data_IF_382600236308
#
_entry.id   IF_382600236308
#
_cell.length_a   1.000
_cell.length_b   1.000
_cell.length_c   1.000
_cell.angle_alpha   90.00
_cell.angle_beta   90.00
_cell.angle_gamma   90.00
#
_symmetry.space_group_name_H-M   'P 1'
#
loop_
_entity.id
_entity.type
_entity.pdbx_description
1 polymer ?
#
# COMPACT_ATOMS: atom_id res chain seq x y z
N UNK A 1 8.61 -6.51 20.80
CA UNK A 1 7.49 -7.00 20.56
C UNK A 1 7.34 -8.04 21.42
N UNK A 2 8.11 -8.82 21.56
CA UNK A 2 8.76 -10.36 22.51
C UNK A 2 8.90 -9.71 23.65
N UNK A 3 9.39 -8.68 24.05
CA UNK A 3 9.69 -8.26 25.08
C UNK A 3 8.85 -7.72 26.25
N UNK A 4 7.49 -7.44 25.73
CA UNK A 4 6.54 -6.57 26.62
C UNK A 4 6.14 -7.99 27.63
N UNK A 5 5.61 -7.55 28.94
CA UNK A 5 5.37 -8.24 29.79
C UNK A 5 4.22 -9.35 29.55
N UNK A 6 3.95 -10.26 30.54
CA UNK A 6 3.07 -11.18 29.53
C UNK A 6 2.08 -11.32 30.34
N UNK A 7 1.39 -10.50 31.41
CA UNK A 7 0.31 -10.24 31.76
C UNK A 7 -0.28 -8.39 31.37
N UNK A 8 0.24 -8.49 30.25
CA UNK A 8 -0.61 -7.34 29.03
C UNK A 8 -1.27 -7.78 28.29
N UNK A 9 -2.35 -7.35 27.31
CA UNK A 9 -3.03 -7.56 25.91
C UNK A 9 -1.94 -7.39 25.25
N UNK A 10 -2.16 -8.23 23.89
CA UNK A 10 -1.16 -7.65 22.90
C UNK A 10 -1.56 -7.52 21.49
N UNK A 11 -1.55 -6.76 21.04
CA UNK A 11 -2.24 -6.35 19.61
C UNK A 11 -0.84 -6.19 18.58
N UNK A 12 -1.13 -6.89 17.37
CA UNK A 12 -0.67 -7.28 16.38
C UNK A 12 -1.26 -5.80 15.88
N UNK A 13 -0.26 -4.96 15.17
CA UNK A 13 -0.70 -3.90 13.74
C UNK A 13 0.56 -3.93 12.90
N UNK A 14 0.46 -3.98 11.58
CA UNK A 14 1.29 -3.62 10.96
C UNK A 14 1.15 -2.87 9.79
N UNK A 15 1.89 -2.04 9.13
CA UNK A 15 1.73 -1.24 7.93
C UNK A 15 2.85 -2.27 6.27
N UNK A 16 3.19 -3.35 7.11
CA UNK A 16 3.81 -4.13 6.22
C UNK A 16 3.18 -5.49 5.24
N UNK A 17 3.30 -6.35 4.80
CA UNK A 17 2.71 -7.56 3.97
C UNK A 17 3.49 -8.25 5.32
N UNK A 18 2.61 -8.47 6.14
CA UNK A 18 2.80 -9.13 7.18
C UNK A 18 1.34 -9.99 7.99
N UNK A 19 0.98 -11.65 8.16
CA UNK A 19 0.29 -12.24 8.42
C UNK A 19 0.49 -12.42 10.38
N UNK A 20 -0.93 -11.80 11.01
CA UNK A 20 -0.58 -11.78 12.46
C UNK A 20 -0.83 -13.26 12.77
N UNK A 21 0.72 -13.86 14.14
CA UNK A 21 0.32 -14.92 14.58
C UNK A 21 -0.16 -14.64 16.42
N UNK A 22 -1.10 -15.37 16.24
CA UNK A 22 -2.22 -14.96 16.99
C UNK A 22 -1.92 -16.28 18.25
N UNK A 23 -0.55 -17.11 18.00
CA UNK A 23 -0.15 -17.56 19.76
C UNK A 23 0.57 -16.18 20.21
N UNK A 24 1.14 -15.37 19.62
CA UNK A 24 2.21 -14.41 20.08
C UNK A 24 0.85 -13.23 20.39
N UNK A 25 0.40 -12.82 19.83
CA UNK A 25 -0.79 -11.73 20.12
C UNK A 25 -2.18 -12.37 20.61
N UNK A 26 -2.62 -11.25 21.48
CA UNK A 26 -4.30 -11.32 21.49
C UNK A 26 -5.34 -10.95 20.70
N UNK A 27 -4.89 -10.39 20.09
CA UNK A 27 -5.67 -9.54 18.83
C UNK A 27 -4.53 -8.87 17.64
N UNK A 28 -5.57 -8.86 16.52
CA UNK A 28 -4.46 -8.09 15.61
C UNK A 28 -5.60 -7.04 14.51
N UNK A 29 -4.67 -6.27 14.35
CA UNK A 29 -5.31 -5.35 12.81
C UNK A 29 -4.41 -5.67 11.92
N UNK A 30 -4.87 -5.72 10.89
CA UNK A 30 -4.39 -6.02 9.67
C UNK A 30 -4.46 -6.07 8.11
N UNK A 31 -4.19 -6.64 6.86
CA UNK A 31 -4.81 -6.51 5.40
C UNK A 31 -5.42 -7.33 5.21
N UNK A 32 -5.30 -9.26 6.03
CA UNK A 32 -5.77 -10.28 5.38
C UNK A 32 -7.13 -10.22 5.03
N UNK A 33 -7.42 -10.70 4.14
CA UNK A 33 -9.16 -11.37 3.91
C UNK A 33 -9.31 -12.66 5.07
N UNK A 34 -9.40 -12.59 6.43
CA UNK A 34 -9.38 -13.35 6.90
C UNK A 34 -10.74 -13.02 8.10
N UNK A 35 -11.41 -14.24 9.24
CA UNK A 35 -12.39 -13.72 10.10
C UNK A 35 -11.53 -14.78 11.15
N UNK A 36 -11.27 -14.10 12.23
CA UNK A 36 -10.99 -14.68 13.90
C UNK A 36 -11.95 -14.31 14.91
N UNK A 37 -12.80 -15.16 15.01
CA UNK A 37 -13.51 -14.41 15.66
C UNK A 37 -13.74 -12.69 15.99
N UNK A 38 -13.61 -12.48 17.26
CA UNK A 38 -13.69 -10.81 17.92
C UNK A 38 -12.11 -10.59 17.87
N UNK A 39 -11.41 -11.50 17.83
CA UNK A 39 -9.73 -11.27 17.53
C UNK A 39 -8.70 -10.46 16.61
N UNK A 40 -9.25 -10.40 15.17
CA UNK A 40 -9.21 -10.15 13.99
C UNK A 40 -9.73 -8.74 13.35
N UNK A 41 -9.47 -7.56 13.19
CA UNK A 41 -9.96 -6.93 12.36
C UNK A 41 -9.18 -6.41 11.10
N UNK A 42 -9.92 -6.54 9.92
CA UNK A 42 -9.41 -6.17 8.43
C UNK A 42 -9.15 -4.33 8.55
N UNK A 43 -8.08 -4.02 8.94
CA UNK A 43 -8.00 -2.43 8.51
C UNK A 43 -6.49 -1.60 7.65
N UNK A 44 -6.52 -2.21 6.41
CA UNK A 44 -5.80 -1.84 5.48
C UNK A 44 -5.01 -0.32 5.67
N UNK A 45 -3.73 -0.03 6.14
CA UNK A 45 -2.94 0.95 6.31
C UNK A 45 -3.68 2.28 5.77
N UNK A 46 -4.27 2.26 4.24
CA UNK A 46 -4.88 3.47 3.76
C UNK A 46 -6.19 4.64 4.94
N UNK A 47 -6.81 3.62 5.44
CA UNK A 47 -7.50 4.63 6.95
C UNK A 47 -6.67 5.08 7.19
N UNK A 48 -5.51 5.01 7.81
CA UNK A 48 -4.65 5.83 8.57
C UNK A 48 -4.65 7.97 7.78
N UNK A 49 -4.94 7.82 7.01
CA UNK A 49 -5.09 8.85 5.94
C UNK A 49 -6.36 10.28 6.07
N UNK A 50 -7.03 10.23 6.89
CA UNK A 50 -8.69 10.63 6.15
C UNK A 50 -8.81 11.49 5.63
N UNK A 51 -8.25 12.44 5.60
CA UNK A 51 -8.18 13.32 4.66
C UNK A 51 -7.79 13.28 3.56
N UNK A 52 -6.78 12.36 2.86
CA UNK A 52 -6.64 11.85 1.54
C UNK A 52 -7.98 10.60 1.79
N UNK A 53 -8.66 9.86 2.05
CA UNK A 53 -9.48 9.19 1.80
C UNK A 53 -10.93 9.98 1.75
N UNK A 54 -10.50 11.38 1.83
CA UNK A 54 -11.94 12.44 1.52
C UNK A 54 -12.10 12.47 1.01
N UNK A 55 -10.60 13.04 0.11
CA UNK A 55 -10.59 13.26 -1.58
C UNK A 55 -10.78 12.57 -2.39
N UNK A 56 -10.38 11.31 -2.08
CA UNK A 56 -10.33 10.15 -2.98
C UNK A 56 -12.37 9.49 -2.55
N UNK A 57 -12.88 9.23 -1.84
CA UNK A 57 -14.38 9.31 -1.82
C UNK A 57 -14.95 10.24 -2.19
N UNK A 58 -14.50 11.55 -2.55
CA UNK A 58 -15.47 12.85 -2.97
C UNK A 58 -15.17 13.24 -4.59
N UNK A 59 -14.03 12.48 -4.81
CA UNK A 59 -13.16 12.99 -6.36
C UNK A 59 -14.00 13.47 -7.15
N UNK A 60 -15.24 12.18 -7.55
CA UNK A 60 -16.63 11.71 -8.50
C UNK A 60 -17.55 13.24 -8.32
N UNK A 61 -17.06 13.68 -7.42
CA UNK A 61 -18.08 15.24 -7.23
C UNK A 61 -17.27 16.56 -7.67
N UNK A 62 -16.08 16.44 -7.87
CA UNK A 62 -15.32 17.77 -8.37
C UNK A 62 -15.83 18.39 -9.78
N UNK A 63 -15.05 19.13 -10.55
CA UNK A 63 -15.74 20.11 -11.39
C UNK A 63 -14.25 19.29 -12.17
N UNK A 64 -14.62 18.38 -12.96
CA UNK A 64 -13.85 17.28 -13.92
C UNK A 64 -13.59 17.69 -15.15
N UNK A 65 -14.07 19.34 -15.40
CA UNK A 65 -13.50 19.78 -16.77
C UNK A 65 -12.39 20.65 -15.93
N UNK A 66 -12.49 21.46 -14.95
CA UNK A 66 -11.19 21.77 -14.55
C UNK A 66 -9.87 20.92 -13.78
N UNK A 67 -10.71 19.33 -13.42
CA UNK A 67 -9.79 18.57 -13.02
C UNK A 67 -8.95 18.17 -14.20
N UNK A 68 -9.24 17.83 -15.26
CA UNK A 68 -8.83 17.41 -17.10
C UNK A 68 -7.71 18.90 -17.50
N UNK A 69 -8.27 19.96 -17.17
CA UNK A 69 -7.23 21.14 -17.41
C UNK A 69 -6.30 21.76 -16.87
N UNK A 70 -6.38 20.94 -15.04
CA UNK A 70 -5.21 20.78 -14.74
C UNK A 70 -4.13 19.69 -14.81
N UNK A 71 -4.26 19.25 -16.07
CA UNK A 71 -3.35 18.06 -16.29
C UNK A 71 -2.42 18.11 -16.98
N UNK A 72 -1.26 18.58 -17.30
CA UNK A 72 -0.15 18.75 -17.70
C UNK A 72 0.51 17.90 -17.84
N UNK A 73 0.91 16.95 -17.39
CA UNK A 73 1.82 15.91 -17.40
C UNK A 73 0.76 14.58 -17.18
N UNK A 74 1.97 13.79 -18.50
CA UNK A 74 1.26 12.28 -18.68
C UNK A 74 1.23 11.74 -17.56
N UNK A 75 2.05 10.87 -17.09
CA UNK A 75 2.53 10.11 -15.97
C UNK A 75 3.09 10.21 -14.41
N UNK A 76 2.75 10.24 -13.46
CA UNK A 76 4.06 10.19 -12.12
C UNK A 76 3.99 9.07 -11.81
N UNK A 77 5.73 8.74 -10.97
CA UNK A 77 5.87 8.17 -9.99
C UNK A 77 6.23 8.65 -8.83
N UNK A 78 6.34 8.28 -7.44
CA UNK A 78 7.33 8.85 -6.75
C UNK A 78 7.44 7.42 -5.88
N UNK A 79 8.88 7.38 -6.08
CA UNK A 79 9.41 5.98 -5.31
C UNK A 79 10.81 6.56 -4.63
N UNK A 80 11.42 6.19 -3.57
CA UNK A 80 12.82 6.48 -3.40
C UNK A 80 13.33 5.19 -2.56
N UNK A 81 12.33 3.83 -2.75
CA UNK A 81 13.15 2.47 -2.57
C UNK A 81 13.72 2.18 -3.73
N UNK A 82 15.17 1.94 -3.97
CA UNK A 82 15.72 1.28 -4.77
C UNK A 82 15.53 -0.70 -5.12
N UNK A 83 15.09 -1.26 -4.23
CA UNK A 83 14.60 -2.29 -4.23
C UNK A 83 12.71 -2.79 -4.36
N UNK A 84 12.78 -2.41 -5.83
CA UNK A 84 11.74 -2.81 -6.67
C UNK A 84 11.51 -4.28 -7.08
N UNK A 85 10.27 -4.53 -7.26
CA UNK A 85 9.83 -5.32 -7.84
C UNK A 85 9.98 -5.78 -8.98
N UNK A 86 10.53 -6.86 -10.24
CA UNK A 86 10.74 -6.47 -11.44
C UNK A 86 9.80 -6.18 -12.59
N UNK A 87 8.33 -6.19 -11.70
CA UNK A 87 6.91 -5.80 -12.64
C UNK A 87 7.26 -4.24 -12.69
N UNK A 88 7.46 -3.53 -11.67
CA UNK A 88 7.42 -2.16 -11.53
C UNK A 88 8.39 -0.91 -12.42
N UNK A 89 9.81 -2.29 -12.48
CA UNK A 89 10.65 -1.65 -13.66
C UNK A 89 10.16 -1.58 -14.91
N UNK A 90 9.55 -3.08 -15.26
CA UNK A 90 9.42 -3.00 -16.67
C UNK A 90 8.12 -2.08 -16.69
N UNK A 91 6.60 -2.00 -16.32
CA UNK A 91 5.96 -1.02 -16.60
C UNK A 91 6.34 0.30 -16.45
N UNK A 92 7.30 0.54 -15.70
CA UNK A 92 8.19 2.09 -15.64
C UNK A 92 8.94 2.42 -17.03
N UNK A 93 9.62 1.45 -17.46
CA UNK A 93 10.25 1.34 -18.69
C UNK A 93 9.73 1.33 -20.06
N UNK A 94 8.06 0.43 -20.37
CA UNK A 94 7.06 0.75 -20.83
C UNK A 94 6.56 1.82 -21.38
N UNK A 95 6.20 2.25 -20.63
CA UNK A 95 5.33 3.58 -20.55
C UNK A 95 6.22 4.51 -20.67
N UNK A 96 7.77 4.38 -20.25
CA UNK A 96 8.83 5.82 -20.53
C UNK A 96 8.61 5.80 -21.92
N UNK A 97 8.71 4.50 -23.11
CA UNK A 97 8.78 4.17 -24.51
C UNK A 97 7.90 5.19 -25.26
N UNK A 98 6.95 5.54 -24.67
CA UNK A 98 5.26 6.15 -25.33
C UNK A 98 5.47 7.51 -24.84
N UNK A 99 5.95 7.99 -23.60
CA UNK A 99 5.55 9.42 -23.49
C UNK A 99 6.80 8.96 -22.20
N UNK A 100 7.34 10.66 -21.63
CA UNK A 100 8.26 10.49 -20.23
C UNK A 100 7.13 10.24 -19.19
N UNK A 101 7.76 9.50 -18.02
CA UNK A 101 6.88 9.58 -17.01
C UNK A 101 7.75 10.27 -16.38
N UNK A 102 7.41 11.08 -15.16
CA UNK A 102 7.80 11.81 -14.11
C UNK A 102 8.06 11.19 -12.88
N UNK A 103 9.36 10.90 -12.78
CA UNK A 103 9.69 10.30 -11.23
C UNK A 103 10.65 11.42 -10.49
N UNK A 104 9.23 11.62 -9.57
CA UNK A 104 9.58 12.39 -8.36
C UNK A 104 10.23 11.65 -7.14
N UNK A 105 10.32 10.53 -6.82
CA UNK A 105 11.50 9.83 -6.04
C UNK A 105 12.68 10.08 -6.01
N UNK A 106 13.81 9.26 -4.97
CA UNK A 106 14.75 9.00 -5.16
C UNK A 106 15.37 8.12 -6.27
N UNK A 107 14.29 6.88 -7.10
CA UNK A 107 14.52 6.39 -7.76
C UNK A 107 14.56 7.09 -9.35
N UNK A 108 15.62 6.47 -10.37
CA UNK A 108 15.47 7.49 -11.53
C UNK A 108 14.90 8.85 -11.85
N UNK A 109 15.26 9.95 -10.38
CA UNK A 109 14.66 10.99 -11.13
C UNK A 109 15.12 11.60 -12.21
N UNK A 110 13.89 12.37 -12.74
CA UNK A 110 14.06 13.29 -13.54
C UNK A 110 13.54 14.31 -13.96
N UNK A 111 12.84 14.69 -12.65
CA UNK A 111 12.69 16.51 -12.76
C UNK A 111 13.47 17.24 -11.74
N UNK A 112 14.69 17.02 -12.07
CA UNK A 112 15.53 18.20 -10.53
C UNK A 112 15.56 17.48 -9.86
N UNK A 113 15.07 16.82 -8.69
CA UNK A 113 15.44 16.68 -7.46
C UNK A 113 13.59 15.60 -6.87
N UNK A 114 13.86 15.39 -5.56
CA UNK A 114 12.57 14.71 -5.05
C UNK A 114 11.58 15.84 -4.48
N UNK A 115 10.69 15.24 -5.02
CA UNK A 115 9.34 16.54 -4.55
C UNK A 115 9.22 16.12 -3.85
N UNK A 116 8.42 17.62 -3.05
CA UNK A 116 7.87 17.61 -1.40
C UNK A 116 6.78 17.29 -0.87
N UNK A 117 5.92 17.68 -1.94
CA UNK A 117 4.33 16.81 -1.65
C UNK A 117 3.66 16.04 -2.78
N UNK A 118 3.71 14.61 -3.03
CA UNK A 118 3.31 13.88 -3.65
C UNK A 118 1.99 14.53 -4.06
N UNK A 119 1.04 14.43 -3.48
CA UNK A 119 -0.36 15.19 -3.83
C UNK A 119 -0.43 15.74 -4.65
N UNK A 120 0.31 16.93 -4.44
CA UNK A 120 0.16 17.75 -5.28
C UNK A 120 0.88 17.50 -6.44
N UNK A 121 2.00 16.83 -6.77
CA UNK A 121 2.83 16.30 -7.52
C UNK A 121 2.42 15.51 -8.62
N UNK A 122 1.13 14.11 -8.16
CA UNK A 122 0.63 13.57 -8.52
C UNK A 122 -0.80 14.35 -9.24
N UNK A 123 -1.33 15.72 -9.08
CA UNK A 123 -2.64 16.36 -9.25
C UNK A 123 -2.28 17.08 -10.70
N UNK A 124 -1.52 17.12 -11.49
CA UNK A 124 -0.72 17.48 -12.37
C UNK A 124 -0.09 16.57 -13.49
N UNK A 125 -1.00 15.33 -13.18
CA UNK A 125 -0.27 13.98 -14.29
C UNK A 125 -1.64 13.39 -14.82
N UNK A 126 -1.90 13.29 -15.67
CA UNK A 126 -3.39 12.25 -16.16
C UNK A 126 -3.14 11.11 -15.27
N UNK A 127 -2.27 9.90 -15.12
CA UNK A 127 -1.71 8.79 -14.39
C UNK A 127 -0.83 8.89 -13.38
N UNK A 128 -0.93 8.00 -12.70
CA UNK A 128 0.49 7.33 -11.99
C UNK A 128 0.19 6.14 -11.67
N UNK A 129 1.63 5.77 -11.49
CA UNK A 129 2.17 4.38 -11.08
C UNK A 129 2.35 3.84 -10.33
N UNK A 130 1.31 2.80 -9.90
CA UNK A 130 0.94 2.50 -8.36
C UNK A 130 1.09 0.97 -8.21
N UNK A 131 2.72 0.73 -7.91
CA UNK A 131 3.17 -0.65 -7.38
C UNK A 131 3.03 -0.91 -6.47
N UNK A 132 1.93 -1.82 -5.59
CA UNK A 132 2.68 -2.37 -4.11
C UNK A 132 3.97 -3.02 -4.08
N UNK A 133 4.70 -3.33 -2.36
CA UNK A 133 6.08 -3.82 -2.12
C UNK A 133 5.51 -5.39 -2.91
N UNK A 134 4.68 -6.05 -2.54
CA UNK A 134 4.26 -7.18 -3.05
C UNK A 134 3.14 -7.09 -3.55
N UNK A 135 2.93 -8.54 -4.69
CA UNK A 135 1.41 -8.68 -4.84
C UNK A 135 0.98 -9.68 -3.86
N UNK A 136 -0.08 -9.63 -2.92
CA UNK A 136 -0.63 -10.55 -1.74
C UNK A 136 -2.56 -9.88 -1.88
N UNK A 137 -2.92 -10.69 -1.20
CA UNK A 137 -4.41 -10.54 -1.57
C UNK A 137 -4.89 -9.56 0.23
N UNK A 138 -5.65 -8.34 -0.17
CA UNK A 138 -5.89 -7.63 0.92
C UNK A 138 -4.63 -6.53 1.18
N UNK A 139 -3.37 -6.76 0.67
CA UNK A 139 -2.43 -5.37 0.62
C UNK A 139 -2.62 -4.65 0.08
N UNK A 140 -3.62 -3.93 0.22
CA UNK A 140 -3.66 -2.42 -0.36
C UNK A 140 -3.26 -1.09 0.51
N UNK A 141 -2.03 -0.51 0.39
CA UNK A 141 -1.58 0.19 1.19
C UNK A 141 -2.20 1.79 0.45
N UNK A 142 -1.39 2.74 1.34
CA UNK A 142 -1.52 4.47 0.83
C UNK A 142 -1.69 4.51 -0.58
N UNK A 143 -0.68 4.40 -1.38
CA UNK A 143 -0.57 4.47 -2.89
C UNK A 143 -1.57 4.68 -3.98
N UNK A 144 -2.18 3.88 -3.40
CA UNK A 144 -3.79 3.40 -4.61
C UNK A 144 -4.70 4.80 -4.08
N UNK A 145 -4.78 4.98 -2.97
CA UNK A 145 -5.88 5.86 -2.29
C UNK A 145 -5.07 7.63 -2.42
N UNK A 146 -3.96 7.78 -2.39
CA UNK A 146 -3.12 8.73 -3.02
C UNK A 146 -3.61 9.29 -4.51
N UNK A 147 -3.35 8.03 -5.31
CA UNK A 147 -3.46 8.69 -6.65
C UNK A 147 -4.86 8.76 -6.85
N UNK A 148 -5.69 7.96 -6.02
CA UNK A 148 -6.72 8.29 -6.86
C UNK A 148 -7.71 9.52 -6.22
N UNK A 149 -7.22 10.44 -4.99
CA UNK A 149 -7.19 11.40 -4.31
C UNK A 149 -6.45 12.60 -5.12
N UNK A 150 -4.91 12.08 -5.97
CA UNK A 150 -4.82 13.57 -6.58
C UNK A 150 -5.42 13.51 -8.62
N UNK A 151 -6.67 12.62 -8.38
CA UNK A 151 -7.73 12.61 -9.22
C UNK A 151 -6.38 12.02 -10.76
N UNK A 152 -5.57 11.37 -10.05
CA UNK A 152 -4.94 10.63 -11.33
C UNK A 152 -5.67 8.92 -11.80
N UNK A 153 -5.85 8.48 -12.96
CA UNK A 153 -5.93 7.25 -13.12
C UNK A 153 -4.88 6.74 -12.37
N UNK A 154 -5.17 5.56 -11.44
CA UNK A 154 -3.61 4.69 -11.14
C UNK A 154 -3.81 3.57 -11.93
N UNK A 155 -2.28 3.30 -12.92
CA UNK A 155 -2.03 2.17 -13.42
C UNK A 155 -1.62 1.15 -11.83
N UNK A 156 -2.05 0.27 -11.44
CA UNK A 156 -2.17 -0.56 -10.06
C UNK A 156 -1.54 -1.70 -10.88
N UNK A 157 -0.31 -2.23 -9.36
CA UNK A 157 -0.18 -3.63 -9.68
C UNK A 157 -0.12 -3.85 -8.24
N UNK A 158 -0.50 -5.11 -7.34
CA UNK A 158 -0.06 -5.38 -5.96
C UNK A 158 -1.75 -6.32 -5.70
N UNK A 159 -2.36 -6.00 -4.83
CA UNK A 159 -3.72 -6.56 -4.27
C UNK A 159 -4.45 -7.23 -5.55
N UNK A 160 -4.09 -8.71 -5.50
CA UNK A 160 -5.13 -9.66 -6.89
C UNK A 160 -6.81 -8.83 -6.13
N UNK A 161 -7.23 -9.03 -5.06
CA UNK A 161 -8.28 -8.63 -4.81
C UNK A 161 -9.16 -7.06 -4.32
N UNK A 162 -8.10 -6.37 -5.03
CA UNK A 162 -8.12 -4.57 -5.26
C UNK A 162 -9.92 -4.61 -5.40
N UNK A 163 -10.28 -5.02 -6.41
CA UNK A 163 -11.93 -4.50 -6.70
C UNK A 163 -13.01 -5.21 -6.06
N UNK A 164 -12.53 -6.00 -5.00
CA UNK A 164 -13.09 -6.49 -3.86
C UNK A 164 -13.94 -4.70 -3.35
N UNK A 165 -13.49 -4.05 -3.03
CA UNK A 165 -13.22 -2.84 -2.17
C UNK A 165 -13.39 -1.63 -3.62
N UNK A 166 -12.53 -1.32 -4.14
CA UNK A 166 -12.48 -0.19 -5.10
C UNK A 166 -12.90 -0.58 -6.37
N UNK A 167 -13.42 0.27 -6.97
CA UNK A 167 -14.50 0.32 -8.33
C UNK A 167 -13.09 0.13 -9.37
N UNK A 168 -13.20 -1.01 -9.80
CA UNK A 168 -12.53 -1.18 -11.24
C UNK A 168 -12.27 -0.57 -12.43
N UNK A 169 -13.28 0.70 -12.45
CA UNK A 169 -13.98 1.48 -13.12
C UNK A 169 -13.02 3.13 -13.15
N UNK A 170 -12.43 2.76 -11.62
CA UNK A 170 -11.78 4.09 -11.31
C UNK A 170 -9.73 3.76 -11.57
N UNK A 171 -9.47 2.88 -12.25
CA UNK A 171 -8.14 2.65 -11.66
C UNK A 171 -7.80 1.82 -13.20
N UNK A 172 -6.63 1.72 -13.69
CA UNK A 172 -6.25 0.66 -15.05
C UNK A 172 -5.33 -0.31 -13.80
N UNK A 173 -5.70 -2.02 -14.09
CA UNK A 173 -5.51 -3.03 -13.38
C UNK A 173 -4.13 -3.67 -14.29
N UNK A 174 -3.04 -3.41 -13.58
CA UNK A 174 -2.22 -4.72 -14.45
C UNK A 174 -2.40 -5.81 -15.10
N UNK A 175 -2.47 -6.34 -14.04
CA UNK A 175 -3.47 -7.85 -14.04
C UNK A 175 -4.57 -8.62 -15.02
N UNK A 176 -5.13 -7.16 -15.30
CA UNK A 176 -5.96 -7.49 -16.33
C UNK A 176 -5.68 -7.64 -17.71
N UNK A 177 -4.43 -7.61 -18.35
CA UNK A 177 -3.76 -7.48 -19.52
C UNK A 177 -2.93 -8.63 -19.48
N UNK A 178 -2.59 -9.46 -20.88
CA UNK A 178 -1.95 -11.08 -20.84
C UNK A 178 -0.75 -10.40 -21.29
N UNK A 179 0.30 -9.17 -21.59
CA UNK A 179 0.81 -8.59 -21.67
C UNK A 179 1.34 -6.60 -21.42
N UNK A 180 2.37 -6.38 -21.23
CA UNK A 180 2.34 -4.85 -20.72
C UNK A 180 2.33 -4.33 -22.26
N UNK A 181 2.46 -4.97 -23.70
CA UNK A 181 2.26 -3.94 -24.34
C UNK A 181 0.43 -3.88 -24.58
N UNK A 182 -0.24 -4.87 -24.55
CA UNK A 182 -1.52 -4.47 -24.33
C UNK A 182 -1.79 -3.49 -23.33
N UNK A 183 -1.40 -3.30 -21.98
CA UNK A 183 -1.73 -2.42 -21.11
C UNK A 183 -1.23 -1.13 -21.80
N UNK A 184 0.15 -1.00 -22.34
CA UNK A 184 0.52 0.42 -23.11
C UNK A 184 -0.55 0.76 -23.57
N UNK A 185 -1.07 0.14 -24.99
CA UNK A 185 -2.01 0.50 -25.71
C UNK A 185 -3.55 0.82 -25.51
N UNK A 186 -3.51 -0.08 -24.30
CA UNK A 186 -4.80 0.96 -23.78
C UNK A 186 -4.60 2.12 -23.25
N UNK A 187 -3.43 2.46 -21.98
CA UNK A 187 -3.06 3.48 -21.86
C UNK A 187 -3.31 4.37 -22.22
N UNK A 188 -2.57 4.21 -23.77
CA UNK A 188 -2.46 5.78 -25.04
C UNK A 188 -3.69 5.73 -25.49
N UNK A 189 -4.62 4.94 -25.80
CA UNK A 189 -6.07 4.96 -26.15
C UNK A 189 -6.79 5.73 -24.97
N UNK A 190 -6.76 5.75 -23.44
CA UNK A 190 -7.00 6.99 -22.37
C UNK A 190 -6.37 8.07 -22.31
N UNK A 191 -5.29 8.15 -22.78
CA UNK A 191 -4.10 9.31 -23.04
C UNK A 191 -4.80 10.02 -23.73
N UNK A 192 -5.30 10.20 -25.68
CA UNK A 192 -5.47 10.57 -26.55
C UNK A 192 -6.77 10.28 -26.44
N UNK A 193 -8.05 10.22 -25.45
CA UNK A 193 -9.46 10.99 -25.18
C UNK A 193 -10.03 10.78 -24.00
N UNK A 194 -9.82 12.14 -23.90
CA UNK A 194 -10.56 12.88 -23.22
C UNK A 194 -11.58 12.79 -22.66
N UNK A 195 -12.30 12.29 -23.34
CA UNK A 195 -13.68 11.45 -22.39
C UNK A 195 -13.87 10.33 -21.98
N UNK A 196 -12.51 9.36 -22.33
CA UNK A 196 -12.81 8.15 -21.96
C UNK A 196 -12.09 8.60 -20.60
N UNK A 197 -10.88 9.34 -20.23
CA UNK A 197 -10.30 9.82 -18.82
C UNK A 197 -11.21 10.42 -18.04
N UNK A 198 -11.81 11.16 -18.68
CA UNK A 198 -13.13 11.96 -17.70
C UNK A 198 -14.04 10.52 -17.30
N UNK A 199 -14.39 9.61 -17.83
CA UNK A 199 -15.27 8.58 -17.55
C UNK A 199 -14.71 7.85 -16.08
N UNK A 200 -13.22 7.42 -16.14
CA UNK A 200 -12.58 7.14 -14.85
C UNK A 200 -12.65 7.70 -13.73
N UNK A 201 -12.69 9.16 -14.19
CA UNK A 201 -12.82 10.33 -12.66
C UNK A 201 -14.19 10.13 -12.34
N UNK A 202 -15.31 10.17 -13.39
CA UNK A 202 -16.99 10.43 -12.92
C UNK A 202 -17.51 9.11 -12.08
N UNK A 203 -17.25 7.83 -11.78
CA UNK A 203 -16.72 6.75 -11.19
C UNK A 203 -16.70 6.94 -10.01
N UNK A 204 -17.55 6.55 -8.79
CA UNK A 204 -17.30 6.50 -7.30
C UNK A 204 -16.36 5.20 -7.12
N UNK A 205 -15.44 5.94 -6.15
CA UNK A 205 -14.16 5.15 -6.33
C UNK A 205 -14.51 3.80 -5.07
N UNK A 206 -15.32 3.66 -4.49
CA UNK A 206 -16.09 2.87 -2.90
C UNK A 206 -17.16 1.86 -4.00
N UNK A 207 -16.82 0.32 -3.98
CA UNK A 207 -18.03 -0.33 -4.51
C UNK A 207 -19.11 -0.30 -3.81
N UNK A 208 -18.77 -0.13 -2.14
CA UNK A 208 -19.82 -0.14 -1.29
C UNK A 208 -19.42 1.04 0.26
N UNK A 209 -20.53 1.48 0.33
CA UNK A 209 -20.37 2.67 1.06
C UNK A 209 -19.78 2.04 2.73
N UNK A 210 -19.99 0.31 2.88
CA UNK A 210 -19.60 -0.21 4.16
C UNK A 210 -18.01 0.20 4.20
N UNK A 211 -17.34 0.22 2.61
CA UNK A 211 -15.41 0.46 3.22
C UNK A 211 -15.38 1.93 2.80
N UNK A 212 -16.09 2.92 2.99
CA UNK A 212 -15.72 4.20 3.40
C UNK A 212 -15.07 4.78 4.78
N UNK A 213 -14.06 6.01 4.49
CA UNK A 213 -13.62 6.18 6.09
C UNK A 213 -14.08 5.66 7.68
N UNK A 214 -15.41 6.56 7.41
CA UNK A 214 -16.04 7.08 8.62
C UNK A 214 -16.86 5.74 9.29
N UNK A 215 -17.30 4.71 7.95
CA UNK A 215 -17.77 3.51 8.82
C UNK A 215 -16.44 2.74 9.18
N UNK A 216 -15.40 2.88 8.50
CA UNK A 216 -14.24 1.57 8.82
C UNK A 216 -13.60 2.12 10.05
N UNK A 217 -12.98 3.71 10.33
CA UNK A 217 -13.58 4.42 11.80
C UNK A 217 -13.75 3.57 12.66
N UNK A 218 -14.80 3.88 12.52
CA UNK A 218 -15.91 3.43 13.28
C UNK A 218 -15.83 2.01 13.88
N UNK A 219 -15.75 1.24 13.08
CA UNK A 219 -15.80 -0.52 13.40
C UNK A 219 -14.23 -0.83 14.39
N UNK A 220 -13.16 0.50 14.01
CA UNK A 220 -12.18 0.25 14.32
C UNK A 220 -12.37 0.52 16.20
N UNK A 221 -13.32 1.75 16.27
CA UNK A 221 -13.17 2.03 17.91
C UNK A 221 -14.21 1.28 18.20
N UNK A 222 -15.01 0.89 18.29
CA UNK A 222 -15.63 -0.27 18.49
C UNK A 222 -14.64 -1.76 19.06
N UNK A 223 -14.06 -2.32 17.80
CA UNK A 223 -13.03 -3.35 18.14
C UNK A 223 -12.43 -2.53 19.38
N UNK A 224 -11.49 -1.62 19.22
CA UNK A 224 -10.50 -1.31 20.36
C UNK A 224 -11.51 -0.84 21.83
N UNK A 225 -12.41 -0.41 21.34
CA UNK A 225 -13.90 -0.17 22.81
C UNK A 225 -13.45 -1.49 23.74
N UNK A 226 -13.78 -2.80 22.87
CA UNK A 226 -14.13 -3.83 22.94
C UNK A 226 -13.07 -4.30 23.78
N UNK A 227 -12.11 -4.71 23.28
CA UNK A 227 -10.46 -5.31 23.71
C UNK A 227 -10.23 -4.88 25.32
N UNK A 228 -10.72 -3.01 25.61
CA UNK A 228 -9.98 -2.18 26.70
C UNK A 228 -11.19 -2.75 27.76
N UNK A 229 -12.97 -2.99 27.08
CA UNK A 229 -13.97 -3.11 28.29
C UNK A 229 -14.06 -4.41 28.39
N UNK A 230 -12.88 -5.39 28.35
CA UNK A 230 -13.02 -7.12 28.49
C UNK A 230 -12.20 -6.87 29.48
N UNK A 231 -12.60 -7.74 30.65
CA UNK A 231 -11.75 -8.37 31.61
C UNK A 231 -10.53 -9.13 31.26
N UNK A 232 -9.24 -8.11 31.92
CA UNK A 232 -8.27 -8.62 31.70
C UNK A 232 -7.56 -9.65 31.17
N UNK A 233 -8.32 -11.08 32.23
CA UNK A 233 -8.20 -12.49 32.53
C UNK A 233 -8.91 -13.07 31.11
N UNK A 234 -9.84 -12.80 29.95
CA UNK A 234 -10.58 -12.55 29.09
C UNK A 234 -9.93 -12.06 27.94
N UNK A 235 -9.32 -11.17 28.13
CA UNK A 235 -8.82 -10.16 26.93
C UNK A 235 -7.32 -11.13 26.11
N UNK A 236 -6.69 -11.14 27.42
CA UNK A 236 -5.50 -12.10 26.89
C UNK A 236 -5.73 -13.20 26.17
N UNK A 237 -5.94 -13.68 25.05
CA UNK A 237 -6.53 -14.68 24.49
C UNK A 237 -5.51 -15.71 23.45
N UNK A 238 -4.30 -15.10 23.46
CA UNK A 238 -3.04 -15.48 23.16
C UNK A 238 -2.40 -17.44 23.65
N UNK A 239 -2.43 -18.25 23.12
CA UNK A 239 -2.08 -19.60 23.85
C UNK A 239 -0.94 -19.35 24.59
N UNK A 240 -1.28 -19.84 25.51
CA UNK A 240 -0.41 -19.52 26.84
C UNK A 240 -0.03 -21.12 28.01
N UNK A 241 -0.61 -21.72 27.34
CA UNK A 241 -0.46 -23.15 28.24
C UNK A 241 0.17 -24.32 27.22
N UNK A 242 1.05 -24.84 28.16
CA UNK A 242 2.05 -25.54 27.42
C UNK A 242 3.03 -25.40 25.80
N UNK A 243 2.52 -25.77 25.13
CA UNK A 243 2.76 -25.94 23.49
C UNK A 243 2.66 -24.43 22.86
N UNK A 244 1.85 -23.86 23.56
CA UNK A 244 1.90 -21.80 23.09
C UNK A 244 2.70 -21.37 23.73
N UNK A 245 2.89 -21.88 25.45
CA UNK A 245 4.03 -21.76 26.28
C UNK A 245 5.60 -21.44 25.72
N UNK A 246 5.49 -22.59 25.38
CA UNK A 246 6.93 -23.23 25.04
C UNK A 246 7.41 -22.52 23.63
N UNK A 247 6.74 -22.44 22.60
CA UNK A 247 6.29 -21.57 21.62
C UNK A 247 6.75 -20.49 21.93
N UNK A 248 6.36 -19.65 22.57
CA UNK A 248 6.55 -18.25 22.65
C UNK A 248 8.06 -18.40 23.41
N UNK A 249 8.35 -19.02 24.51
CA UNK A 249 9.78 -19.11 25.03
C UNK A 249 10.56 -19.33 23.87
N UNK A 250 10.84 -20.31 23.18
CA UNK A 250 11.27 -20.31 22.27
C UNK A 250 11.51 -19.48 21.25
N UNK A 251 10.53 -18.64 21.00
CA UNK A 251 10.72 -17.49 20.15
C UNK A 251 11.43 -16.31 20.56
N UNK A 252 11.12 -16.45 22.02
CA UNK A 252 12.02 -15.21 23.03
C UNK A 252 13.70 -15.43 22.66
N UNK A 253 14.28 -16.98 23.11
CA UNK A 253 15.29 -17.33 23.15
C UNK A 253 16.03 -17.15 21.50
N UNK A 254 15.15 -17.67 20.42
CA UNK A 254 15.55 -17.27 19.23
C UNK A 254 16.07 -15.67 19.02
N UNK A 255 15.05 -14.99 19.47
CA UNK A 255 15.55 -13.71 18.99
C UNK A 255 16.12 -13.39 19.71
N UNK A 256 16.54 -13.72 21.44
CA UNK A 256 17.24 -12.85 22.17
C UNK A 256 18.75 -13.31 21.66
N UNK A 257 19.15 -14.20 21.19
CA UNK A 257 20.35 -15.30 20.76
C UNK A 257 21.41 -14.25 19.91
N UNK A 258 22.34 -14.28 20.28
CA UNK A 258 23.40 -14.08 19.75
C UNK A 258 23.50 -13.71 18.62
N UNK A 259 23.83 -15.26 18.19
CA UNK A 259 23.62 -15.78 16.29
C UNK A 259 22.22 -15.11 16.32
N UNK A 260 21.26 -14.95 16.66
CA UNK A 260 20.06 -13.95 16.10
C UNK A 260 20.61 -12.89 15.57
N UNK A 261 20.76 -11.62 16.74
CA UNK A 261 21.54 -10.55 16.43
C UNK A 261 22.73 -10.10 15.31
N UNK A 262 23.58 -11.11 15.46
CA UNK A 262 24.33 -11.02 14.38
C UNK A 262 24.19 -11.17 13.05
N UNK A 263 22.86 -12.06 12.67
CA UNK A 263 22.26 -12.03 11.55
C UNK A 263 21.71 -11.49 10.93
N UNK A 264 20.58 -10.78 11.99
CA UNK A 264 19.97 -9.77 11.67
C UNK A 264 20.67 -8.32 11.28
N UNK A 265 22.05 -8.13 11.94
CA UNK A 265 22.99 -6.95 11.69
C UNK A 265 23.68 -7.53 10.52
N UNK A 266 23.60 -8.50 9.71
CA UNK A 266 24.61 -9.25 8.56
C UNK A 266 22.77 -9.03 7.57
N UNK A 267 22.09 -9.41 7.70
CA UNK A 267 21.33 -9.46 7.12
C UNK A 267 21.13 -8.06 6.70
N UNK A 268 20.59 -7.08 7.77
CA UNK A 268 20.86 -5.80 7.40
C UNK A 268 21.81 -4.72 7.00
N UNK A 269 23.11 -5.33 6.89
CA UNK A 269 24.27 -4.96 6.23
C UNK A 269 24.40 -5.40 4.60
N UNK A 270 23.81 -6.46 4.33
CA UNK A 270 23.92 -7.16 2.91
C UNK A 270 22.67 -6.47 2.16
N UNK A 271 21.62 -6.34 3.05
CA UNK A 271 20.28 -5.17 2.14
C UNK A 271 21.10 -3.75 1.70
N UNK A 272 21.98 -2.98 2.63
CA UNK A 272 22.42 -1.86 2.67
C UNK A 272 23.02 -1.69 1.33
N UNK A 273 24.34 -2.81 1.50
CA UNK A 273 25.18 -2.58 0.55
C UNK A 273 24.24 -3.18 -0.39
N UNK A 274 23.13 -4.05 -1.16
CA UNK A 274 22.60 -4.34 -2.55
C UNK A 274 21.91 -3.23 -2.99
N UNK A 275 21.46 -2.35 -1.26
CA UNK A 275 20.45 -0.93 -2.11
C UNK A 275 21.35 0.29 -2.38
N UNK A 276 22.46 0.27 -1.77
CA UNK A 276 23.56 1.40 -2.07
C UNK A 276 24.05 0.80 -4.44
N UNK A 277 24.55 -0.31 -4.04
CA UNK A 277 24.91 -0.42 -5.58
C UNK A 277 23.61 -0.45 -6.59
N UNK A 278 22.21 -1.14 -6.10
CA UNK A 278 21.42 -0.48 -7.12
C UNK A 278 20.78 0.75 -7.54
N UNK A 279 21.42 1.92 -5.55
CA UNK A 279 21.39 3.10 -6.28
C UNK A 279 22.70 3.81 -7.16
N UNK A 280 23.58 3.50 -7.01
CA UNK A 280 25.02 3.64 -7.91
C UNK A 280 24.44 3.45 -9.40
N UNK A 281 24.12 1.99 -9.64
CA UNK A 281 23.58 1.43 -10.69
C UNK A 281 22.68 2.87 -11.22
N UNK A 282 21.38 2.85 -10.99
CA UNK A 282 20.33 3.46 -11.43
C UNK A 282 20.42 4.98 -11.40
N UNK A 283 21.53 5.04 -10.81
CA UNK A 283 21.63 6.68 -10.39
C UNK A 283 23.08 7.34 -11.80
N UNK A 284 23.56 6.02 -12.14
CA UNK A 284 24.38 5.97 -13.58
C UNK A 284 23.61 5.93 -14.97
N UNK A 285 22.64 5.26 -14.75
CA UNK A 285 21.58 5.05 -16.20
C UNK A 285 20.65 6.51 -16.07
N UNK A 286 20.95 6.94 -15.11
CA UNK A 286 19.51 7.97 -15.47
C UNK A 286 20.12 9.78 -15.52
N UNK A 287 21.62 9.75 -15.98
CA UNK A 287 22.44 10.52 -16.74
C UNK A 287 22.46 10.35 -18.03
#
# INVERSE_FOLDING_TARGET
HWAAPDDSIKIFYTGENLAPDFNACDYAIGFEWMTYEDRYMRFPLYYRYPDVNELMENRHLQDLDAVKKSKSGFCSVTVSNFNRDPMFVKLFDKLSEYKKVDSGGEWRNNIGGKVKDKLEFDKSHKFSIVCENSAHSGYTTEKLVQALAANCIPIYWGDPNVSKVFNPKTFINVSDYATLEELVEYVKKVDADDDLFVSYLKEPVLLDQQYCKDVQIGLLRKFIHNIFTTPLDKAQRRNRILSGKMYIDDRKKQTGSLSYRINKKYHKFVWDVKTNLRRLYWGYKGR
#
